data_IF_673218599134
#
_entry.id   IF_673218599134
#
_cell.length_a   1.000
_cell.length_b   1.000
_cell.length_c   1.000
_cell.angle_alpha   90.00
_cell.angle_beta   90.00
_cell.angle_gamma   90.00
#
_symmetry.space_group_name_H-M   'P 1'
#
loop_
_entity.id
_entity.type
_entity.pdbx_description
1 polymer ?
#
# COMPACT_ATOMS: atom_id res chain seq x y z
N UNK A 1 20.33 21.67 72.57
CA UNK A 1 19.74 21.06 72.18
C UNK A 1 17.95 21.82 71.84
N UNK A 2 18.27 22.01 70.30
CA UNK A 2 17.01 20.99 69.38
C UNK A 2 15.54 21.13 69.85
N UNK A 3 14.21 21.70 69.29
CA UNK A 3 14.12 21.83 67.52
C UNK A 3 13.11 22.65 67.81
N UNK A 4 13.33 23.37 67.01
CA UNK A 4 12.13 24.41 66.87
C UNK A 4 12.43 24.80 65.35
N UNK A 5 12.38 23.95 64.15
CA UNK A 5 11.99 24.65 63.00
C UNK A 5 11.46 23.05 62.20
N UNK A 6 10.62 22.91 61.39
CA UNK A 6 9.98 21.75 60.65
C UNK A 6 8.78 21.28 60.59
N UNK A 7 7.47 22.10 60.60
CA UNK A 7 6.80 21.52 60.32
C UNK A 7 5.73 22.40 59.09
N UNK A 8 6.46 23.22 58.17
CA UNK A 8 5.92 23.89 57.25
C UNK A 8 6.65 23.81 56.07
N UNK A 9 7.08 22.51 55.54
CA UNK A 9 7.41 22.10 54.42
C UNK A 9 6.90 20.66 53.72
N UNK A 10 5.77 20.17 53.96
CA UNK A 10 5.63 18.58 53.56
C UNK A 10 4.10 19.18 53.19
N UNK A 11 3.71 20.04 52.74
CA UNK A 11 2.32 20.19 52.43
C UNK A 11 2.08 20.81 50.40
N UNK A 12 3.19 20.56 50.32
CA UNK A 12 3.42 21.35 48.75
C UNK A 12 4.58 20.50 48.08
N UNK A 13 4.71 19.39 48.35
CA UNK A 13 5.17 18.40 47.07
C UNK A 13 4.48 17.36 46.79
N UNK A 14 3.35 17.23 47.48
CA UNK A 14 2.56 15.89 46.86
C UNK A 14 1.24 16.00 45.93
N UNK A 15 0.94 17.46 45.18
CA UNK A 15 0.14 18.04 44.27
C UNK A 15 0.22 18.07 42.66
N UNK A 16 1.71 17.54 42.60
CA UNK A 16 2.56 17.64 41.08
C UNK A 16 2.32 16.27 40.53
N UNK A 17 1.91 15.47 41.19
CA UNK A 17 2.32 14.01 40.92
C UNK A 17 1.22 13.08 39.93
N UNK A 18 0.21 14.11 39.69
CA UNK A 18 -1.24 13.46 38.84
C UNK A 18 -1.58 14.22 37.40
N UNK A 19 -0.52 14.68 36.87
CA UNK A 19 -0.85 15.22 35.39
C UNK A 19 -0.04 14.45 34.73
N UNK A 20 0.51 13.40 34.34
CA UNK A 20 1.12 12.64 33.54
C UNK A 20 0.84 11.39 32.71
N UNK A 21 -0.68 11.01 33.39
CA UNK A 21 -0.85 9.56 33.18
C UNK A 21 -2.36 9.08 31.84
N UNK A 22 -2.38 10.50 31.66
CA UNK A 22 -3.94 10.19 30.43
C UNK A 22 -3.57 9.53 29.12
N UNK A 23 -2.30 9.81 28.68
CA UNK A 23 -2.36 9.77 27.21
C UNK A 23 -1.83 8.49 26.85
N UNK A 24 -1.55 7.53 27.69
CA UNK A 24 -1.19 6.14 27.01
C UNK A 24 -2.33 5.24 27.69
N UNK A 25 -3.18 5.48 28.58
CA UNK A 25 -4.29 4.58 28.94
C UNK A 25 -5.29 4.83 28.15
N UNK A 26 -5.68 5.44 26.87
CA UNK A 26 -6.25 5.88 26.15
C UNK A 26 -6.32 5.18 25.25
N UNK A 27 -4.76 5.58 24.59
CA UNK A 27 -3.77 4.43 23.45
C UNK A 27 -4.40 3.69 23.28
N UNK A 28 -4.26 2.82 24.70
CA UNK A 28 -4.24 1.35 25.27
C UNK A 28 -6.06 1.22 25.12
N UNK A 29 -6.54 1.45 25.14
CA UNK A 29 -7.98 1.09 25.75
C UNK A 29 -8.78 0.99 24.11
N UNK A 30 -8.17 1.96 22.92
CA UNK A 30 -8.45 2.07 21.76
C UNK A 30 -7.74 0.83 21.11
N UNK A 31 -6.60 0.34 21.06
CA UNK A 31 -5.82 -0.78 20.62
C UNK A 31 -6.24 -2.00 21.27
N UNK A 32 -7.00 -2.20 22.27
CA UNK A 32 -7.79 -3.30 22.93
C UNK A 32 -9.38 -3.29 22.92
N UNK A 33 -10.25 -2.78 22.44
CA UNK A 33 -11.30 -2.37 21.69
C UNK A 33 -11.75 -4.13 21.40
N UNK A 34 -13.23 -4.53 21.97
CA UNK A 34 -13.36 -5.56 21.10
C UNK A 34 -14.40 -5.16 20.08
N UNK A 35 -13.97 -6.43 19.25
CA UNK A 35 -15.04 -6.51 17.83
C UNK A 35 -16.06 -6.19 18.17
N UNK A 36 -17.55 -5.24 17.34
CA UNK A 36 -18.64 -5.04 17.57
C UNK A 36 -19.55 -6.03 17.21
N UNK A 37 -20.55 -6.19 18.46
CA UNK A 37 -21.51 -7.46 18.57
C UNK A 37 -22.07 -7.83 17.54
N UNK A 38 -22.78 -6.58 16.41
CA UNK A 38 -23.17 -6.97 15.36
C UNK A 38 -22.40 -7.85 14.60
N UNK A 39 -21.10 -7.27 14.45
CA UNK A 39 -19.71 -8.14 13.88
C UNK A 39 -19.75 -9.52 14.25
N UNK A 40 -19.68 -9.93 15.36
CA UNK A 40 -19.52 -10.59 15.90
C UNK A 40 -20.70 -11.73 15.72
N UNK A 41 -22.31 -11.43 15.60
CA UNK A 41 -23.22 -12.36 15.15
C UNK A 41 -23.39 -12.90 13.23
N UNK A 42 -22.48 -11.92 12.57
CA UNK A 42 -22.41 -11.93 11.46
C UNK A 42 -21.16 -13.04 11.26
N UNK A 43 -20.52 -13.10 12.12
CA UNK A 43 -19.01 -14.11 12.26
C UNK A 43 -19.63 -15.07 12.63
N UNK A 44 -20.39 -15.26 13.59
CA UNK A 44 -20.65 -16.47 13.97
C UNK A 44 -21.88 -17.17 13.35
N UNK A 45 -22.97 -16.59 12.30
CA UNK A 45 -23.54 -16.66 11.41
C UNK A 45 -22.94 -17.85 10.32
N UNK A 46 -21.53 -17.39 10.26
CA UNK A 46 -20.51 -17.77 9.07
C UNK A 46 -19.49 -18.28 9.32
N UNK A 47 -19.98 -19.52 10.42
CA UNK A 47 -18.60 -20.12 10.99
C UNK A 47 -17.22 -19.55 11.04
N UNK A 48 -17.44 -18.05 11.73
CA UNK A 48 -15.98 -17.62 11.91
C UNK A 48 -15.81 -17.48 13.44
N UNK A 49 -14.91 -17.84 13.49
CA UNK A 49 -14.10 -17.03 15.26
C UNK A 49 -13.62 -15.69 15.23
N UNK A 50 -13.61 -14.77 16.32
CA UNK A 50 -12.54 -14.24 16.61
C UNK A 50 -11.57 -14.58 15.93
N UNK A 51 -10.44 -15.58 16.76
CA UNK A 51 -9.16 -15.90 16.38
C UNK A 51 -9.25 -16.48 14.52
N UNK A 52 -9.85 -16.60 13.77
CA UNK A 52 -10.30 -17.18 12.86
C UNK A 52 -9.49 -16.11 11.42
N UNK A 53 -8.49 -16.52 10.14
CA UNK A 53 -7.44 -15.84 9.86
C UNK A 53 -8.09 -14.85 8.94
N UNK A 54 -7.51 -14.18 8.59
CA UNK A 54 -8.14 -12.98 7.87
C UNK A 54 -7.13 -12.64 6.74
N UNK A 55 -7.32 -11.82 6.04
CA UNK A 55 -7.06 -11.06 4.70
C UNK A 55 -7.97 -9.62 4.59
N UNK A 56 -7.47 -8.54 3.92
CA UNK A 56 -7.81 -7.64 3.25
C UNK A 56 -7.63 -7.37 2.13
N UNK A 57 -8.29 -6.64 1.56
CA UNK A 57 -8.91 -6.30 -0.08
C UNK A 57 -9.35 -4.89 -0.60
N UNK A 58 -8.62 -4.01 -1.03
CA UNK A 58 -8.48 -2.42 -1.07
C UNK A 58 -8.56 -2.40 -2.29
N UNK A 59 -9.54 -1.37 -2.50
CA UNK A 59 -10.11 -0.99 -3.91
C UNK A 59 -10.45 0.37 -3.94
N UNK A 60 -9.07 0.94 -5.02
CA UNK A 60 -9.26 2.21 -5.05
C UNK A 60 -10.16 3.08 -5.69
N UNK A 61 -10.99 2.77 -6.60
CA UNK A 61 -11.89 3.15 -7.73
C UNK A 61 -13.11 3.01 -6.80
N UNK A 62 -13.30 1.97 -6.89
CA UNK A 62 -14.46 1.53 -5.57
C UNK A 62 -14.45 2.25 -3.77
N UNK A 63 -13.30 3.17 -3.22
CA UNK A 63 -12.44 3.83 -2.62
C UNK A 63 -13.33 2.66 -0.88
N UNK A 64 -12.73 1.43 -1.36
CA UNK A 64 -13.25 0.39 -0.49
C UNK A 64 -11.89 -0.90 0.31
N UNK A 65 -12.25 -0.67 1.57
CA UNK A 65 -11.53 -1.76 2.47
C UNK A 65 -12.18 -2.75 2.62
N UNK A 66 -12.24 -4.00 2.45
CA UNK A 66 -13.26 -5.91 2.41
C UNK A 66 -12.01 -6.70 3.97
N UNK A 67 -12.74 -6.51 4.78
CA UNK A 67 -11.87 -7.87 5.34
C UNK A 67 -13.02 -9.04 5.28
N UNK A 68 -12.24 -9.79 4.72
CA UNK A 68 -12.45 -11.33 4.59
C UNK A 68 -12.08 -12.36 5.94
N UNK A 69 -12.53 -13.25 6.00
CA UNK A 69 -12.44 -14.05 7.33
C UNK A 69 -12.36 -15.75 7.09
N UNK A 70 -11.36 -16.87 7.48
CA UNK A 70 -11.86 -18.05 7.44
C UNK A 70 -12.71 -18.56 8.12
N UNK A 71 -13.84 -18.87 7.15
CA UNK A 71 -14.87 -19.95 7.73
C UNK A 71 -14.73 -21.05 8.17
N UNK A 72 -15.07 -21.90 9.20
CA UNK A 72 -14.89 -23.58 9.09
C UNK A 72 -14.60 -23.84 8.14
N UNK A 73 -15.15 -24.16 6.99
CA UNK A 73 -14.82 -24.76 5.82
C UNK A 73 -13.21 -24.43 4.88
N UNK A 74 -12.90 -23.51 5.67
CA UNK A 74 -11.40 -22.72 5.46
C UNK A 74 -11.47 -22.45 4.11
N UNK A 75 -12.98 -21.68 3.63
CA UNK A 75 -12.92 -20.49 2.52
C UNK A 75 -13.05 -19.52 3.23
N UNK A 76 -12.30 -18.09 2.76
CA UNK A 76 -12.71 -17.12 2.90
C UNK A 76 -14.07 -16.43 2.90
N UNK A 77 -14.34 -16.06 3.50
CA UNK A 77 -16.18 -15.09 3.05
C UNK A 77 -16.15 -13.54 3.61
N UNK A 78 -16.42 -12.83 3.42
CA UNK A 78 -16.73 -11.15 3.43
C UNK A 78 -17.20 -11.22 4.79
N UNK A 79 -16.64 -10.63 5.52
CA UNK A 79 -17.27 -10.00 6.80
C UNK A 79 -17.77 -8.73 7.31
N UNK A 80 -17.10 -7.40 5.97
CA UNK A 80 -17.63 -6.41 6.25
C UNK A 80 -16.76 -5.38 4.98
N UNK A 81 -17.57 -4.59 4.75
CA UNK A 81 -16.87 -3.39 4.08
C UNK A 81 -16.69 -2.12 4.53
N UNK A 82 -15.68 -1.20 4.72
CA UNK A 82 -15.43 -0.07 4.96
C UNK A 82 -15.00 1.14 3.73
N UNK A 83 -15.65 2.12 3.98
CA UNK A 83 -15.59 3.01 2.95
C UNK A 83 -13.90 3.56 3.74
N UNK A 84 -13.08 4.20 2.67
CA UNK A 84 -11.91 4.68 2.54
C UNK A 84 -12.35 6.18 2.30
N UNK A 85 -11.48 6.53 3.82
CA UNK A 85 -11.68 8.57 3.60
C UNK A 85 -10.95 9.20 2.66
N UNK A 86 -9.67 8.62 2.15
CA UNK A 86 -8.72 9.43 1.82
C UNK A 86 -7.35 8.33 1.40
N UNK A 87 -7.28 8.71 -0.14
CA UNK A 87 -5.64 7.68 -0.21
C UNK A 87 -5.44 8.78 -1.28
N UNK A 88 -3.47 8.84 -1.35
CA UNK A 88 -3.12 9.65 -2.31
C UNK A 88 -2.82 8.77 -3.98
N UNK A 89 -2.83 9.73 -4.73
CA UNK A 89 -2.35 9.46 -5.56
C UNK A 89 -3.26 9.26 -6.86
N UNK A 90 -3.25 8.65 -7.67
CA UNK A 90 -4.24 8.13 -8.61
C UNK A 90 -4.44 6.28 -8.81
N UNK A 91 -5.09 6.00 -9.85
CA UNK A 91 -5.08 4.89 -9.97
C UNK A 91 -3.78 3.96 -10.38
N UNK A 92 -2.56 3.24 -9.75
CA UNK A 92 -1.14 2.93 -10.82
C UNK A 92 -0.78 2.53 -9.39
N UNK A 93 0.55 1.92 -9.56
CA UNK A 93 1.89 1.49 -8.58
C UNK A 93 2.43 2.51 -7.79
N UNK A 94 2.75 2.79 -6.73
CA UNK A 94 3.83 3.53 -6.14
C UNK A 94 4.92 3.31 -6.64
N UNK A 95 6.10 4.49 -7.05
CA UNK A 95 7.27 4.15 -7.46
C UNK A 95 8.94 4.60 -6.66
N UNK A 96 8.51 5.91 -5.74
CA UNK A 96 9.08 6.27 -5.20
C UNK A 96 8.72 6.84 -3.79
N UNK A 97 9.88 7.00 -2.75
CA UNK A 97 9.53 7.87 -1.49
C UNK A 97 9.01 9.50 -1.98
N UNK A 98 8.41 9.98 -1.16
CA UNK A 98 7.52 10.94 -1.72
C UNK A 98 6.74 11.42 -2.90
N UNK A 99 6.38 10.28 -4.01
CA UNK A 99 5.69 10.26 -4.66
C UNK A 99 4.10 10.92 -4.44
N UNK A 100 3.46 10.82 -2.94
CA UNK A 100 2.37 10.95 -2.70
C UNK A 100 1.55 9.72 -3.48
N UNK A 101 2.22 8.46 -3.86
CA UNK A 101 1.33 7.22 -4.12
C UNK A 101 0.98 6.39 -3.14
N UNK A 102 -0.12 6.23 -3.56
CA UNK A 102 -0.91 4.80 -2.41
C UNK A 102 -0.31 3.37 -3.51
N UNK A 103 0.08 1.96 -3.33
CA UNK A 103 0.84 1.33 -3.43
C UNK A 103 0.12 0.32 -3.86
N UNK A 104 0.29 -0.76 -5.21
CA UNK A 104 -0.86 -1.80 -5.73
C UNK A 104 -0.12 -2.78 -5.53
N UNK A 105 -0.86 -3.72 -4.80
CA UNK A 105 -0.21 -5.21 -5.27
C UNK A 105 -0.37 -5.88 -3.72
N UNK A 106 0.45 -7.35 -3.49
CA UNK A 106 0.31 -7.76 -2.38
C UNK A 106 1.15 -7.65 -1.50
N UNK A 107 0.79 -7.42 -0.79
CA UNK A 107 1.11 -7.45 0.77
C UNK A 107 0.93 -8.04 1.96
N UNK A 108 1.98 -8.07 2.85
CA UNK A 108 1.82 -9.65 4.12
C UNK A 108 1.94 -8.49 5.53
N UNK A 109 0.80 -8.48 5.60
CA UNK A 109 1.21 -7.49 7.89
C UNK A 109 1.22 -8.43 8.67
N UNK A 110 2.27 -8.55 9.68
CA UNK A 110 2.54 -9.34 10.46
C UNK A 110 2.49 -8.74 12.36
N UNK A 111 2.66 -9.23 12.96
CA UNK A 111 2.51 -8.38 14.56
C UNK A 111 3.60 -7.11 14.38
N UNK A 112 4.46 -7.31 14.10
CA UNK A 112 5.06 -6.31 14.08
C UNK A 112 5.16 -4.93 13.02
N UNK A 113 3.80 -5.06 12.51
CA UNK A 113 3.37 -4.18 11.44
C UNK A 113 2.64 -3.75 12.03
N UNK A 114 1.57 -3.64 13.02
CA UNK A 114 0.66 -3.15 13.68
C UNK A 114 1.52 -2.51 14.74
N UNK A 115 0.42 -1.22 15.11
CA UNK A 115 1.11 0.31 15.53
C UNK A 115 -0.19 0.31 16.73
N UNK A 116 -0.13 0.19 17.76
CA UNK A 116 -1.42 0.48 18.45
C UNK A 116 -1.03 2.36 19.11
N UNK A 117 0.22 3.03 18.77
CA UNK A 117 0.37 4.15 19.17
C UNK A 117 0.88 5.18 18.23
N UNK A 118 -0.04 4.77 16.47
CA UNK A 118 -0.14 5.92 16.24
C UNK A 118 -0.25 6.89 16.43
N UNK A 119 0.25 8.02 15.85
CA UNK A 119 -0.43 9.54 15.76
C UNK A 119 -1.65 9.47 15.21
N UNK A 120 -1.64 8.95 14.13
CA UNK A 120 -3.32 9.06 13.23
C UNK A 120 -4.42 8.16 13.68
N UNK A 121 -4.49 7.27 14.84
CA UNK A 121 -5.46 6.78 15.87
C UNK A 121 -5.29 5.59 15.05
N UNK A 122 -4.44 4.47 15.66
CA UNK A 122 -3.95 3.01 15.26
C UNK A 122 -3.36 2.92 13.87
N UNK A 123 -3.15 2.09 13.49
CA UNK A 123 -2.17 1.75 12.24
C UNK A 123 -1.93 0.79 12.41
N UNK A 124 -1.77 -0.03 10.92
CA UNK A 124 -0.51 -1.28 10.64
C UNK A 124 -0.05 -0.81 9.37
N UNK A 125 1.04 -1.42 9.16
CA UNK A 125 1.85 -0.78 7.49
C UNK A 125 1.46 -2.17 6.69
N UNK A 126 1.65 -1.78 5.27
CA UNK A 126 1.33 -2.52 4.74
C UNK A 126 3.30 -3.73 4.56
N UNK A 127 4.08 -3.25 4.68
CA UNK A 127 5.36 -3.97 4.14
C UNK A 127 5.50 -3.74 2.64
N UNK A 128 5.03 -2.30 2.42
CA UNK A 128 5.66 -1.79 1.25
C UNK A 128 7.26 -1.55 1.38
N UNK A 129 8.23 -1.43 0.55
CA UNK A 129 8.44 -2.33 -0.30
C UNK A 129 8.38 -3.62 -0.32
N UNK A 130 7.31 -4.55 -1.26
CA UNK A 130 7.52 -6.05 -1.41
C UNK A 130 8.49 -6.24 -2.00
N UNK A 131 8.64 -7.82 -2.14
CA UNK A 131 9.86 -8.52 -3.14
C UNK A 131 9.43 -7.97 -4.79
N UNK A 132 8.70 -7.88 -5.30
CA UNK A 132 8.48 -7.64 -6.20
C UNK A 132 8.60 -5.75 -6.34
N UNK A 133 8.31 -4.95 -5.66
CA UNK A 133 8.44 -3.70 -5.59
C UNK A 133 9.99 -3.73 -5.23
N UNK A 134 10.64 -4.17 -4.34
CA UNK A 134 12.28 -3.92 -4.63
C UNK A 134 13.34 -4.49 -5.73
N UNK A 135 12.42 -5.52 -6.64
CA UNK A 135 13.37 -6.00 -7.56
C UNK A 135 13.16 -5.13 -8.73
N UNK A 136 11.94 -4.07 -8.59
CA UNK A 136 11.82 -3.20 -9.36
C UNK A 136 12.82 -1.78 -9.32
N UNK A 137 13.51 -2.05 -7.87
CA UNK A 137 14.23 -0.82 -7.14
C UNK A 137 13.03 0.64 -6.70
N UNK A 138 11.82 0.72 -6.35
CA UNK A 138 11.39 1.03 -6.00
C UNK A 138 11.36 1.44 -4.71
N UNK A 139 11.50 2.63 -4.13
CA UNK A 139 11.46 3.23 -2.71
C UNK A 139 10.32 3.86 -1.84
N UNK A 140 9.91 4.04 -1.24
CA UNK A 140 9.18 4.43 0.29
C UNK A 140 8.85 3.79 0.95
N UNK A 141 8.08 4.43 2.52
CA UNK A 141 8.06 3.68 3.76
C UNK A 141 6.85 4.13 4.68
N UNK A 142 6.67 3.43 5.39
CA UNK A 142 5.35 3.63 6.08
C UNK A 142 3.77 4.07 5.27
N UNK A 143 3.44 3.39 4.35
CA UNK A 143 2.71 2.85 3.78
C UNK A 143 1.61 1.82 4.58
N UNK A 144 0.77 2.87 5.27
CA UNK A 144 -0.03 2.31 6.80
C UNK A 144 -1.46 2.12 5.90
N UNK A 145 -2.45 1.34 6.49
CA UNK A 145 -4.09 1.82 6.69
C UNK A 145 -3.78 2.37 8.34
N UNK A 146 -4.32 3.35 8.72
CA UNK A 146 -4.72 4.58 9.94
C UNK A 146 -6.04 5.02 9.95
N UNK A 147 -6.29 5.97 11.24
CA UNK A 147 -7.55 6.93 11.45
C UNK A 147 -6.97 7.70 10.71
N UNK A 148 -8.14 8.83 11.54
CA UNK A 148 -7.96 10.44 10.95
C UNK A 148 -8.57 11.42 10.02
N UNK A 149 -8.79 10.12 8.98
CA UNK A 149 -9.08 10.51 7.19
C UNK A 149 -8.55 11.31 6.79
N UNK A 150 -7.28 11.57 6.94
CA UNK A 150 -6.44 12.77 6.09
C UNK A 150 -5.17 11.72 5.57
N UNK A 151 -4.79 11.99 4.53
CA UNK A 151 -3.90 10.78 3.96
C UNK A 151 -2.65 11.39 3.32
N UNK A 152 -1.16 11.24 3.21
CA UNK A 152 -0.29 11.96 2.18
C UNK A 152 0.71 10.33 1.55
N UNK A 153 -0.35 9.31 1.31
CA UNK A 153 0.67 8.42 0.53
C UNK A 153 0.17 7.11 1.22
N UNK A 154 -1.32 6.72 2.78
CA UNK A 154 -1.77 6.16 3.03
C UNK A 154 -3.28 5.71 2.55
N UNK A 155 -3.85 4.63 3.41
CA UNK A 155 -5.30 4.18 3.17
C UNK A 155 -5.64 4.62 4.82
N UNK A 156 -6.64 6.35 4.57
CA UNK A 156 -6.93 7.29 5.35
C UNK A 156 -8.32 6.32 6.00
N UNK A 157 -8.82 5.70 7.02
CA UNK A 157 -9.91 5.13 7.37
C UNK A 157 -10.53 6.31 8.64
N UNK A 158 -11.72 6.65 8.93
CA UNK A 158 -11.92 7.17 9.91
C UNK A 158 -11.72 6.08 10.98
N UNK A 159 -11.59 7.00 12.34
CA UNK A 159 -10.93 6.79 13.91
C UNK A 159 -12.05 5.25 14.02
N UNK A 160 -13.12 5.13 14.28
CA UNK A 160 -13.93 3.95 14.53
C UNK A 160 -14.02 2.76 13.16
N UNK A 161 -13.66 3.20 11.67
CA UNK A 161 -12.90 2.09 10.84
C UNK A 161 -11.94 1.18 11.39
N UNK A 162 -10.92 2.26 11.65
CA UNK A 162 -9.46 1.27 11.83
C UNK A 162 -9.71 0.80 13.15
N UNK A 163 -10.36 1.75 14.27
CA UNK A 163 -10.50 0.83 15.65
C UNK A 163 -11.13 -0.87 15.04
N UNK A 164 -12.17 -0.90 14.71
CA UNK A 164 -12.80 -2.61 13.89
C UNK A 164 -11.76 -3.16 13.35
N UNK A 165 -11.37 -2.44 12.37
CA UNK A 165 -10.94 -3.43 11.08
C UNK A 165 -9.06 -3.70 12.08
N UNK A 166 -8.86 -2.70 13.07
CA UNK A 166 -7.27 -3.04 14.13
C UNK A 166 -7.60 -4.41 15.26
N UNK A 167 -9.05 -4.39 15.33
CA UNK A 167 -9.01 -5.20 16.23
C UNK A 167 -9.67 -6.54 15.20
N UNK A 168 -9.83 -6.61 14.17
CA UNK A 168 -10.04 -8.17 13.17
C UNK A 168 -8.30 -8.71 13.06
N UNK A 169 -7.22 -7.53 12.78
CA UNK A 169 -5.95 -7.80 12.67
C UNK A 169 -5.49 -8.38 14.21
N UNK A 170 -5.53 -7.46 14.81
CA UNK A 170 -5.10 -7.79 16.37
C UNK A 170 -5.79 -9.18 16.92
N UNK A 171 -6.62 -9.52 16.72
CA UNK A 171 -7.47 -10.90 17.37
C UNK A 171 -6.87 -12.01 16.12
N UNK A 172 -7.12 -11.81 14.91
CA UNK A 172 -6.74 -13.08 13.94
C UNK A 172 -4.83 -13.38 14.01
N UNK A 173 -4.41 -12.58 14.15
CA UNK A 173 -2.82 -12.33 14.64
C UNK A 173 -2.46 -13.35 15.88
N UNK A 174 -3.21 -12.74 17.10
CA UNK A 174 -2.91 -13.18 18.44
C UNK A 174 -3.74 -14.45 18.45
N UNK A 175 -4.37 -14.84 17.53
CA UNK A 175 -4.85 -16.11 17.82
C UNK A 175 -4.18 -17.43 16.87
N UNK A 176 -2.91 -17.57 16.82
CA UNK A 176 -1.74 -18.17 16.36
C UNK A 176 -2.14 -18.84 15.28
N UNK A 177 -3.25 -19.01 14.38
CA UNK A 177 -3.53 -19.59 13.29
C UNK A 177 -2.59 -19.21 11.79
N UNK A 178 -2.23 -17.58 12.37
CA UNK A 178 -1.27 -17.21 11.01
C UNK A 178 -0.70 -15.80 11.40
N UNK A 179 0.43 -15.88 10.90
CA UNK A 179 1.63 -15.04 11.51
C UNK A 179 1.53 -13.92 10.97
N UNK A 180 1.10 -13.92 9.95
CA UNK A 180 0.87 -12.24 8.88
C UNK A 180 -0.85 -12.68 7.93
N UNK A 181 -1.05 -11.58 7.75
CA UNK A 181 -2.47 -11.73 6.75
C UNK A 181 -2.01 -10.74 5.44
N UNK A 182 -3.15 -11.35 4.41
CA UNK A 182 -2.63 -10.34 3.38
C UNK A 182 -3.38 -9.51 3.27
N UNK A 183 -3.04 -8.89 2.75
CA UNK A 183 -3.47 -7.35 1.91
C UNK A 183 -3.43 -7.19 0.41
N UNK A 184 -4.18 -7.35 -0.14
CA UNK A 184 -4.60 -7.10 -1.59
C UNK A 184 -4.78 -5.36 -2.14
N UNK A 185 -4.01 -4.53 -2.56
CA UNK A 185 -4.44 -3.33 -3.05
C UNK A 185 -4.71 -3.55 -4.82
N UNK A 186 -5.57 -3.15 -4.80
CA UNK A 186 -6.33 -3.09 -6.42
C UNK A 186 -6.32 -1.91 -7.07
N UNK A 187 -6.63 -1.04 -8.30
CA UNK A 187 -7.00 -0.03 -8.75
C UNK A 187 -8.41 -0.13 -8.65
N UNK A 188 -8.92 -1.73 -8.97
CA UNK A 188 -10.57 -1.31 -9.17
C UNK A 188 -10.96 -2.68 -8.95
N UNK A 189 -11.77 -3.33 -8.61
CA UNK A 189 -12.62 -4.61 -8.87
C UNK A 189 -12.29 -4.77 -10.05
N UNK A 190 -11.56 -5.76 -10.55
CA UNK A 190 -10.65 -6.70 -11.68
C UNK A 190 -11.93 -7.67 -12.33
N UNK A 191 -12.93 -7.06 -12.92
CA UNK A 191 -13.89 -7.22 -13.62
C UNK A 191 -13.25 -7.42 -15.09
N UNK A 192 -13.51 -8.03 -16.26
CA UNK A 192 -13.46 -7.84 -17.38
C UNK A 192 -13.75 -6.44 -17.93
N UNK A 193 -15.28 -6.07 -17.62
CA UNK A 193 -15.49 -4.83 -17.63
C UNK A 193 -14.54 -3.95 -17.02
N UNK A 194 -13.89 -3.55 -16.12
CA UNK A 194 -13.28 -2.50 -15.53
C UNK A 194 -11.45 -3.15 -16.06
N UNK A 195 -11.09 -3.94 -16.41
CA UNK A 195 -10.00 -4.24 -17.01
C UNK A 195 -10.14 -3.61 -18.49
N UNK A 196 -11.35 -3.66 -19.73
CA UNK A 196 -11.56 -3.26 -20.75
C UNK A 196 -11.61 -1.47 -20.75
N UNK A 197 -12.27 -0.78 -19.61
CA UNK A 197 -11.89 0.36 -19.49
C UNK A 197 -11.09 0.95 -19.41
N UNK A 198 -10.26 0.50 -18.53
CA UNK A 198 -8.59 0.95 -18.44
C UNK A 198 -7.84 0.27 -19.35
N UNK A 199 -7.87 -0.02 -20.26
CA UNK A 199 -6.89 -0.84 -21.74
C UNK A 199 -5.89 -0.04 -21.74
N UNK A 200 -6.34 1.26 -22.45
CA UNK A 200 -5.44 2.65 -22.19
C UNK A 200 -4.15 2.78 -21.59
N UNK A 201 -4.61 2.62 -20.74
CA UNK A 201 -3.47 2.70 -19.09
C UNK A 201 -2.60 2.23 -19.37
N UNK A 202 -1.17 3.33 -18.87
CA UNK A 202 0.01 2.86 -18.73
C UNK A 202 0.22 1.47 -18.00
N UNK A 203 -0.35 1.63 -17.01
CA UNK A 203 -0.09 0.64 -15.46
C UNK A 203 -0.86 -0.87 -16.12
N UNK A 204 -1.69 -0.91 -17.28
CA UNK A 204 -2.46 -2.02 -17.67
C UNK A 204 -2.17 -3.18 -18.08
N UNK A 205 -0.13 -3.35 -18.35
CA UNK A 205 0.60 -4.06 -18.31
C UNK A 205 0.68 -4.92 -17.07
N UNK A 206 0.63 -3.95 -15.80
CA UNK A 206 0.87 -4.33 -14.64
C UNK A 206 -0.31 -4.63 -13.38
N UNK A 207 -1.48 -4.26 -14.38
CA UNK A 207 -2.70 -4.37 -13.76
C UNK A 207 -3.20 -5.71 -14.21
N UNK A 208 -2.72 -6.58 -15.57
CA UNK A 208 -3.18 -7.61 -15.87
C UNK A 208 -2.22 -9.14 -15.24
N UNK A 209 -1.15 -8.60 -14.24
CA UNK A 209 -0.31 -9.94 -13.25
C UNK A 209 -1.13 -9.16 -12.46
N UNK A 210 -1.88 -7.99 -11.74
CA UNK A 210 -2.49 -8.38 -10.39
C UNK A 210 -3.57 -9.22 -10.42
N UNK A 211 -4.07 -9.13 -11.66
CA UNK A 211 -5.19 -9.50 -12.35
C UNK A 211 -5.67 -11.03 -12.33
N UNK A 212 -4.48 -11.51 -12.23
CA UNK A 212 -3.79 -13.34 -12.04
C UNK A 212 -4.43 -13.42 -10.52
N UNK A 213 -3.22 -13.05 -9.49
CA UNK A 213 -3.70 -12.82 -8.56
C UNK A 213 -5.04 -13.06 -7.57
N UNK A 214 -6.16 -11.84 -8.71
CA UNK A 214 -7.13 -11.69 -7.73
C UNK A 214 -8.36 -12.46 -8.53
N UNK A 215 -7.55 -13.41 -9.46
CA UNK A 215 -8.64 -14.42 -10.21
C UNK A 215 -8.39 -15.46 -9.41
N UNK A 216 -7.28 -15.83 -8.84
CA UNK A 216 -6.57 -17.06 -8.17
C UNK A 216 -7.64 -16.99 -6.79
N UNK A 217 -8.09 -15.73 -6.12
CA UNK A 217 -9.05 -15.72 -4.99
C UNK A 217 -10.10 -15.99 -5.22
N UNK A 218 -10.86 -15.21 -6.52
CA UNK A 218 -12.24 -15.28 -6.81
C UNK A 218 -12.64 -16.91 -7.05
N UNK A 219 -11.44 -17.43 -7.49
CA UNK A 219 -11.65 -19.34 -7.82
C UNK A 219 -12.08 -20.16 -6.54
N UNK A 220 -10.98 -19.81 -5.30
CA UNK A 220 -10.35 -20.68 -4.62
C UNK A 220 -11.23 -20.44 -3.30
N UNK A 221 -11.13 -18.85 -3.53
CA UNK A 221 -11.56 -18.20 -1.98
C UNK A 221 -10.50 -18.42 -0.89
N UNK A 222 -9.29 -18.68 -1.12
CA UNK A 222 -8.18 -18.26 -0.11
C UNK A 222 -7.11 -17.68 -0.42
N UNK A 223 -6.71 -16.83 -0.04
CA UNK A 223 -5.77 -15.95 -0.11
C UNK A 223 -4.52 -16.72 -0.90
N UNK A 224 -4.21 -16.57 -2.61
CA UNK A 224 -2.84 -17.14 -3.06
C UNK A 224 -1.89 -17.23 -2.24
N UNK A 225 -1.12 -17.73 -2.68
CA UNK A 225 0.49 -17.96 -2.75
C UNK A 225 1.46 -17.56 -3.40
N UNK A 226 1.68 -15.97 -2.66
CA UNK A 226 2.78 -14.67 -4.38
C UNK A 226 4.20 -15.33 -3.84
N UNK A 227 4.50 -15.74 -4.73
CA UNK A 227 5.96 -15.12 -5.26
C UNK A 227 6.04 -14.07 -6.39
N UNK A 228 7.21 -14.32 -6.59
CA UNK A 228 7.70 -13.24 -7.50
C UNK A 228 9.42 -13.71 -7.80
N UNK A 229 9.61 -13.89 -9.27
CA UNK A 229 10.25 -14.38 -10.02
C UNK A 229 10.43 -13.61 -11.48
N UNK A 230 11.29 -13.14 -12.51
CA UNK A 230 11.80 -12.06 -13.61
C UNK A 230 11.01 -10.95 -13.43
N UNK A 231 10.94 -10.44 -12.03
CA UNK A 231 10.22 -9.23 -11.66
C UNK A 231 8.22 -9.43 -12.35
N UNK A 232 7.56 -10.66 -12.09
CA UNK A 232 6.88 -10.48 -12.23
C UNK A 232 5.79 -11.46 -10.96
N UNK A 233 4.82 -11.25 -10.82
CA UNK A 233 3.79 -11.86 -9.51
C UNK A 233 3.94 -13.50 -10.12
N UNK A 234 4.20 -14.36 -9.33
CA UNK A 234 3.10 -15.48 -9.67
C UNK A 234 2.57 -15.73 -8.59
N UNK A 235 1.46 -17.14 -8.79
CA UNK A 235 0.47 -17.16 -7.55
C UNK A 235 -0.14 -18.93 -7.70
N UNK A 236 0.62 -19.46 -6.47
CA UNK A 236 0.08 -20.83 -6.45
C UNK A 236 0.80 -21.58 -7.12
N UNK A 237 2.15 -21.07 -7.08
CA UNK A 237 2.86 -22.37 -8.27
C UNK A 237 4.12 -22.60 -7.00
N UNK A 238 4.19 -24.07 -7.41
CA UNK A 238 5.38 -24.47 -6.85
C UNK A 238 7.05 -25.16 -7.80
N UNK A 239 7.78 -24.67 -7.43
CA UNK A 239 8.97 -24.53 -8.17
C UNK A 239 9.38 -25.85 -7.79
N UNK A 240 9.93 -26.64 -9.22
CA UNK A 240 10.25 -27.76 -9.28
C UNK A 240 11.63 -28.01 -8.68
N UNK A 241 12.54 -27.17 -8.62
CA UNK A 241 13.89 -26.54 -8.05
C UNK A 241 14.37 -25.15 -7.15
N UNK A 242 14.44 -25.31 -6.51
CA UNK A 242 15.11 -24.26 -5.65
C UNK A 242 14.27 -23.30 -5.18
N UNK A 243 14.16 -22.18 -4.81
CA UNK A 243 13.07 -21.06 -4.61
C UNK A 243 13.14 -20.21 -5.57
N UNK A 244 11.52 -18.93 -5.39
CA UNK A 244 11.71 -17.80 -6.13
C UNK A 244 12.38 -16.97 -5.92
N UNK A 245 13.22 -16.59 -6.80
CA UNK A 245 14.25 -15.12 -6.52
C UNK A 245 13.68 -13.69 -7.43
N UNK A 246 13.39 -12.98 -6.68
CA UNK A 246 12.43 -12.09 -7.57
C UNK A 246 13.15 -10.98 -8.81
N UNK A 247 14.09 -11.03 -8.71
CA UNK A 247 15.27 -10.28 -9.98
C UNK A 247 15.92 -11.96 -10.76
N UNK A 248 15.68 -12.75 -10.87
CA UNK A 248 16.19 -13.88 -11.42
C UNK A 248 15.08 -14.91 -11.89
N UNK A 249 15.29 -15.33 -13.13
CA UNK A 249 14.83 -15.85 -14.04
C UNK A 249 13.90 -17.36 -13.48
N UNK A 250 12.68 -17.55 -13.47
CA UNK A 250 11.34 -18.24 -13.20
C UNK A 250 12.16 -19.59 -13.35
N UNK A 251 12.19 -20.40 -12.34
CA UNK A 251 12.34 -21.57 -12.83
C UNK A 251 11.42 -22.77 -13.27
N UNK A 252 11.34 -23.86 -13.19
CA UNK A 252 10.66 -25.02 -13.51
C UNK A 252 9.27 -25.17 -12.89
N UNK A 253 8.01 -24.50 -13.20
CA UNK A 253 6.64 -24.40 -11.80
C UNK A 253 5.84 -25.23 -11.91
N UNK A 254 5.57 -26.13 -10.75
CA UNK A 254 3.75 -26.78 -11.78
C UNK A 254 2.63 -25.91 -10.68
N UNK A 255 1.51 -26.12 -10.84
CA UNK A 255 0.43 -25.72 -9.91
C UNK A 255 -0.92 -27.19 -10.03
N UNK A 256 -1.19 -27.47 -9.04
CA UNK A 256 -2.29 -28.39 -8.94
C UNK A 256 -3.03 -28.45 -9.69
N UNK A 257 -2.89 -29.82 -10.19
CA UNK A 257 -3.93 -29.74 -11.75
C UNK A 257 -5.44 -28.95 -11.74
N UNK A 258 -6.17 -29.69 -10.52
CA UNK A 258 -7.38 -29.38 -11.08
C UNK A 258 -7.45 -27.25 -10.76
N UNK A 259 -6.77 -26.68 -9.90
CA UNK A 259 -6.32 -24.99 -10.12
C UNK A 259 -6.52 -24.69 -11.86
N UNK A 260 -5.16 -25.55 -12.07
CA UNK A 260 -4.79 -25.06 -13.37
C UNK A 260 -5.67 -24.92 -14.59
N UNK A 261 -6.15 -26.46 -14.54
CA UNK A 261 -7.39 -26.42 -15.48
C UNK A 261 -8.73 -25.47 -15.06
N UNK A 262 -9.17 -25.25 -13.75
CA UNK A 262 -10.06 -23.67 -13.81
C UNK A 262 -9.79 -22.84 -13.77
N UNK A 263 -8.65 -22.22 -13.66
CA UNK A 263 -7.72 -21.10 -13.78
C UNK A 263 -7.91 -20.58 -15.29
N UNK A 264 -7.42 -21.75 -16.46
CA UNK A 264 -7.13 -21.90 -17.48
C UNK A 264 -8.62 -21.63 -18.56
N UNK A 265 -9.77 -22.44 -17.54
CA UNK A 265 -11.04 -22.17 -18.66
C UNK A 265 -11.45 -20.94 -17.87
N UNK A 266 -11.18 -20.22 -16.21
CA UNK A 266 -11.93 -18.73 -16.29
C UNK A 266 -11.24 -17.73 -17.23
N UNK A 267 -9.89 -17.51 -17.49
CA UNK A 267 -8.71 -16.91 -18.26
C UNK A 267 -9.51 -16.93 -19.70
N UNK A 268 -10.17 -17.77 -20.27
CA UNK A 268 -10.68 -17.94 -21.57
C UNK A 268 -11.75 -17.37 -21.41
N UNK A 269 -12.72 -17.49 -20.64
CA UNK A 269 -14.09 -16.71 -20.29
C UNK A 269 -13.52 -15.36 -19.83
N UNK A 270 -13.04 -14.83 -19.08
CA UNK A 270 -12.62 -13.51 -18.95
C UNK A 270 -12.00 -12.67 -19.89
N UNK A 271 -11.15 -13.64 -20.99
CA UNK A 271 -10.60 -12.96 -22.21
C UNK A 271 -11.54 -12.43 -23.50
N UNK A 272 -12.85 -13.34 -23.34
CA UNK A 272 -14.10 -13.43 -23.91
C UNK A 272 -15.41 -12.26 -23.39
N UNK A 273 -15.28 -12.23 -22.19
CA UNK A 273 -15.86 -10.95 -21.77
C UNK A 273 -15.38 -10.16 -21.85
N UNK A 274 -14.47 -10.04 -21.60
CA UNK A 274 -12.83 -8.47 -22.04
C UNK A 274 -13.17 -7.86 -23.61
N UNK A 275 -12.72 -8.63 -24.49
CA UNK A 275 -13.29 -8.51 -25.83
C UNK A 275 -14.71 -7.86 -26.04
N UNK A 276 -15.43 -8.57 -25.47
CA UNK A 276 -16.82 -7.88 -25.63
C UNK A 276 -17.10 -6.57 -24.50
N UNK A 277 -16.81 -6.47 -23.77
CA UNK A 277 -16.87 -5.24 -23.17
C UNK A 277 -16.01 -4.23 -23.90
N UNK A 278 -14.56 -4.40 -24.85
CA UNK A 278 -13.74 -3.42 -25.58
C UNK A 278 -15.01 -3.10 -26.73
N UNK A 279 -15.63 -3.91 -27.51
CA UNK A 279 -16.34 -3.78 -28.57
C UNK A 279 -17.48 -3.23 -28.15
N UNK A 280 -18.34 -3.26 -27.21
CA UNK A 280 -19.17 -2.51 -26.50
C UNK A 280 -18.60 -0.84 -26.29
N UNK A 281 -17.39 -0.73 -25.78
CA UNK A 281 -16.98 1.19 -25.36
C UNK A 281 -16.84 1.92 -26.82
N UNK A 282 -16.41 0.90 -28.24
CA UNK A 282 -15.94 0.87 -28.85
C UNK A 282 -16.96 1.26 -30.03
N UNK A 283 -17.88 0.77 -30.17
CA UNK A 283 -19.73 1.09 -30.40
C UNK A 283 -19.45 -0.09 -31.95
N UNK A 284 -18.42 -1.43 -31.43
CA UNK A 284 -17.94 -1.62 -32.61
C UNK A 284 -18.65 -3.36 -32.57
N UNK A 285 -19.15 -4.23 -33.72
CA UNK A 285 -19.45 -5.33 -33.81
C UNK A 285 -18.40 -6.40 -32.49
N UNK A 286 -18.48 -7.29 -32.04
CA UNK A 286 -17.56 -8.31 -31.40
C UNK A 286 -16.83 -8.93 -32.67
N UNK A 287 -15.64 -8.75 -33.04
CA UNK A 287 -14.56 -9.50 -33.75
C UNK A 287 -14.03 -10.85 -32.75
N UNK A 288 -14.53 -11.88 -33.37
CA UNK A 288 -13.77 -13.38 -32.67
C UNK A 288 -13.02 -13.69 -33.59
N UNK A 289 -12.15 -13.53 -33.28
CA UNK A 289 -10.56 -14.20 -34.21
C UNK A 289 -11.22 -15.51 -33.95
N UNK A 290 -10.72 -16.79 -34.91
CA UNK A 290 -10.75 -17.43 -34.38
C UNK A 290 -10.63 -18.59 -33.74
N UNK A 291 -9.82 -18.55 -32.50
CA UNK A 291 -9.95 -18.83 -31.40
C UNK A 291 -10.58 -18.91 -30.73
N UNK A 292 -11.10 -17.58 -30.56
CA UNK A 292 -12.37 -17.36 -29.63
C UNK A 292 -13.72 -18.02 -29.87
N UNK A 293 -14.24 -17.94 -31.03
CA UNK A 293 -15.68 -19.09 -31.28
C UNK A 293 -16.06 -20.14 -30.98
N UNK A 294 -14.97 -20.90 -30.31
CA UNK A 294 -14.84 -21.84 -29.64
C UNK A 294 -15.39 -21.75 -28.15
N UNK A 295 -15.26 -20.28 -27.37
CA UNK A 295 -15.80 -20.09 -26.19
C UNK A 295 -17.22 -19.91 -26.70
N UNK A 296 -17.78 -19.42 -27.65
CA UNK A 296 -18.99 -19.12 -27.65
C UNK A 296 -20.00 -20.65 -28.11
N UNK A 297 -19.48 -21.18 -27.77
CA UNK A 297 -20.09 -22.97 -28.08
C UNK A 297 -20.50 -23.76 -26.98
N UNK A 298 -18.88 -23.28 -25.55
CA UNK A 298 -18.76 -23.00 -24.48
C UNK A 298 -20.57 -22.87 -23.95
N UNK A 299 -21.22 -24.11 -23.23
CA UNK A 299 -22.40 -23.71 -23.09
C UNK A 299 -21.80 -23.01 -21.80
N UNK A 300 -23.05 -21.52 -20.84
CA UNK A 300 -22.70 -20.93 -19.55
C UNK A 300 -22.59 -22.16 -18.64
N UNK A 301 -21.58 -22.72 -18.34
CA UNK A 301 -21.09 -24.00 -17.84
C UNK A 301 -21.46 -22.87 -16.06
N UNK A 302 -22.10 -23.06 -15.45
CA UNK A 302 -22.59 -22.60 -13.68
C UNK A 302 -21.08 -23.26 -13.66
N UNK A 303 -20.25 -22.45 -12.55
CA UNK A 303 -19.44 -22.77 -12.12
C UNK A 303 -19.30 -23.89 -10.91
N UNK A 304 -20.71 -24.13 -10.70
CA UNK A 304 -21.67 -25.45 -10.35
C UNK A 304 -20.88 -26.85 -10.45
N UNK A 305 -20.67 -27.07 -11.92
CA UNK A 305 -20.32 -28.54 -12.30
C UNK A 305 -18.97 -29.05 -12.08
N UNK A 306 -17.92 -28.09 -12.23
CA UNK A 306 -16.31 -28.45 -11.78
C UNK A 306 -16.90 -28.81 -9.74
N UNK A 307 -16.40 -29.96 -9.71
CA UNK A 307 -16.34 -29.81 -7.78
C UNK A 307 -15.78 -28.17 -7.47
N UNK A 308 -16.39 -27.91 -6.14
CA UNK A 308 -15.72 -27.08 -5.77
C UNK A 308 -14.30 -26.74 -5.74
N UNK A 309 -13.22 -26.32 -6.20
CA UNK A 309 -11.66 -26.43 -5.36
C UNK A 309 -11.96 -26.44 -3.92
N UNK A 310 -11.73 -27.33 -3.29
CA UNK A 310 -11.16 -27.34 -2.13
C UNK A 310 -10.35 -26.97 -1.31
N UNK A 311 -10.22 -26.21 -0.25
CA UNK A 311 -8.62 -25.86 0.54
C UNK A 311 -8.03 -26.52 0.14
N UNK A 312 -8.00 -27.81 0.10
CA UNK A 312 -6.75 -28.80 -0.20
C UNK A 312 -6.12 -28.70 -1.75
N UNK A 313 -6.95 -28.08 -2.58
CA UNK A 313 -6.52 -27.97 -3.74
C UNK A 313 -5.28 -26.80 -4.10
N UNK A 314 -5.68 -25.76 -2.78
CA UNK A 314 -4.85 -24.99 -3.10
C UNK A 314 -3.80 -24.83 -2.00
N UNK A 315 -2.68 -24.40 -2.61
CA UNK A 315 -1.40 -24.65 -1.36
C UNK A 315 -1.77 -23.20 -0.60
N UNK A 316 -1.26 -23.34 0.89
CA UNK A 316 -1.03 -22.54 2.12
C UNK A 316 -0.76 -21.40 1.77
N UNK A 317 -1.66 -20.22 1.91
CA UNK A 317 -1.03 -19.08 1.93
C UNK A 317 0.76 -18.96 2.78
N UNK A 318 1.79 -19.31 2.40
CA UNK A 318 3.00 -19.18 2.87
C UNK A 318 3.29 -17.71 3.08
N UNK A 319 2.97 -16.79 3.41
CA UNK A 319 3.81 -15.58 3.34
C UNK A 319 4.23 -15.47 4.56
N UNK A 320 5.77 -16.01 4.74
CA UNK A 320 6.66 -15.48 5.44
C UNK A 320 7.46 -14.49 5.55
N UNK A 321 6.98 -12.96 5.32
CA UNK A 321 8.36 -12.14 4.70
C UNK A 321 9.57 -12.19 5.20
N UNK A 322 10.96 -12.51 3.93
CA UNK A 322 12.32 -12.59 4.82
C UNK A 322 11.77 -11.21 5.81
N UNK A 323 12.81 -11.98 6.75
CA UNK A 323 12.90 -10.73 8.26
C UNK A 323 14.29 -9.44 7.19
N UNK A 324 13.47 -8.64 6.65
CA UNK A 324 14.01 -7.37 6.11
C UNK A 324 13.81 -6.38 8.19
N UNK A 325 14.57 -6.64 8.83
CA UNK A 325 14.60 -5.68 9.70
C UNK A 325 14.67 -3.84 9.72
N UNK A 326 13.22 -3.68 9.53
CA UNK A 326 13.18 -2.21 9.46
C UNK A 326 13.08 -1.85 11.03
N UNK A 327 14.24 -1.32 11.19
CA UNK A 327 14.67 -0.70 13.05
C UNK A 327 13.48 0.16 12.66
N UNK A 328 13.05 0.63 13.95
CA UNK A 328 11.80 2.01 13.65
C UNK A 328 12.79 3.48 13.94
N UNK A 329 12.93 4.28 12.86
CA UNK A 329 14.08 5.12 13.21
C UNK A 329 12.62 6.00 13.73
N UNK A 330 12.31 6.75 15.06
CA UNK A 330 11.46 7.48 15.73
C UNK A 330 11.79 8.71 15.01
N UNK A 331 10.78 9.15 14.07
CA UNK A 331 10.90 11.09 13.39
C UNK A 331 10.24 11.98 14.39
N UNK A 332 10.97 12.31 15.15
CA UNK A 332 10.54 13.44 15.98
C UNK A 332 10.09 14.18 15.03
N UNK A 333 8.48 14.67 15.71
CA UNK A 333 8.45 16.19 14.68
C UNK A 333 9.07 17.57 14.94
N UNK A 334 9.09 17.77 13.66
CA UNK A 334 9.59 19.01 13.86
C UNK A 334 9.19 20.15 14.92
N UNK A 335 9.86 20.62 15.85
CA UNK A 335 9.57 21.38 16.62
C UNK A 335 9.27 23.17 15.66
N UNK A 336 8.47 23.52 15.82
CA UNK A 336 8.15 25.22 15.14
C UNK A 336 8.84 25.69 16.12
N UNK A 337 10.10 26.34 15.93
CA UNK A 337 10.43 27.32 16.22
C UNK A 337 10.23 28.76 16.21
N UNK A 338 9.37 29.77 16.79
CA UNK A 338 8.83 31.23 16.36
C UNK A 338 9.53 32.04 17.69
N UNK A 339 10.10 32.94 17.15
CA UNK A 339 10.74 34.05 18.23
C UNK A 339 12.01 33.92 19.25
N UNK A 340 13.07 34.47 19.55
CA UNK A 340 13.31 35.88 19.36
C UNK A 340 14.54 35.59 19.22
N UNK A 341 15.28 36.62 18.49
CA UNK A 341 16.61 37.34 18.63
C UNK A 341 17.01 38.52 19.42
N UNK A 342 17.50 37.99 20.61
CA UNK A 342 18.35 38.97 21.13
C UNK A 342 19.74 39.49 21.57
N UNK A 343 20.02 39.84 20.40
CA UNK A 343 21.63 40.18 20.34
C UNK A 343 22.20 40.88 21.61
N UNK A 344 23.25 40.86 21.87
CA UNK A 344 23.89 41.85 22.83
C UNK A 344 25.34 42.28 21.87
N UNK A 345 25.91 43.47 21.69
CA UNK A 345 27.03 43.94 20.86
C UNK A 345 28.39 43.50 22.15
N UNK A 346 29.20 43.91 21.51
CA UNK A 346 30.39 43.92 21.78
C UNK A 346 31.14 43.09 22.40
N UNK A 347 33.42 43.27 21.63
CA UNK A 347 33.86 44.43 21.34
C UNK A 347 34.90 43.43 21.07
N UNK A 348 35.15 44.26 19.59
CA UNK A 348 36.41 43.56 19.03
C UNK A 348 38.00 44.14 19.61
N UNK A 349 39.33 44.06 19.96
CA UNK A 349 40.85 44.76 20.00
C UNK A 349 41.29 43.63 19.18
N UNK A 350 42.40 44.78 18.51
CA UNK A 350 43.24 44.21 17.73
C UNK A 350 44.72 44.23 17.99
N UNK A 351 45.41 43.37 17.11
CA UNK A 351 47.25 43.31 17.03
C UNK A 351 47.50 41.81 17.03
N UNK A 352 48.28 41.64 15.66
CA UNK A 352 49.35 41.95 15.07
C UNK A 352 49.93 41.33 14.51
N UNK A 353 50.39 41.79 13.10
CA UNK A 353 51.73 41.31 12.05
C UNK A 353 52.83 41.09 12.19
N UNK A 354 53.09 39.87 11.45
CA UNK A 354 54.31 39.28 11.13
C UNK A 354 54.76 37.86 10.27
N UNK A 355 55.87 37.34 9.71
CA UNK A 355 55.68 37.30 8.62
C UNK A 355 56.07 36.21 7.70
N UNK A 356 55.83 36.00 6.23
CA UNK A 356 56.91 35.21 5.28
C UNK A 356 56.80 33.26 6.02
N UNK A 357 56.72 32.88 5.17
CA UNK A 357 57.10 32.04 3.86
C UNK A 357 56.50 31.43 2.74
N UNK A 358 56.93 32.00 1.28
CA UNK A 358 56.51 30.56 0.26
C UNK A 358 57.10 29.63 -0.10
N UNK A 359 56.49 28.11 -0.29
CA UNK A 359 57.14 27.32 -1.47
C UNK A 359 55.87 27.05 -2.40
N UNK A 360 56.20 26.96 -3.46
CA UNK A 360 55.81 26.80 -4.68
C UNK A 360 56.37 25.26 -5.35
N UNK A 361 55.48 24.72 -5.94
CA UNK A 361 55.83 23.37 -6.70
C UNK A 361 54.23 23.34 -7.57
N UNK A 362 55.05 23.93 -8.69
CA UNK A 362 53.70 23.34 -9.66
C UNK A 362 54.49 22.11 -10.80
N UNK A 363 53.50 21.63 -11.37
CA UNK A 363 54.09 20.92 -13.40
C UNK A 363 52.35 20.10 -13.03
N UNK A 364 51.39 20.65 -14.06
CA UNK A 364 52.17 20.92 -15.90
C UNK A 364 50.47 20.24 -16.37
N UNK A 365 50.12 21.79 -17.31
CA UNK A 365 49.71 21.85 -18.93
C UNK A 365 49.25 20.04 -19.13
N UNK A 366 48.51 20.12 -19.66
CA UNK A 366 47.95 20.85 -21.28
C UNK A 366 46.52 21.20 -21.38
N UNK A 367 46.27 21.95 -22.31
CA UNK A 367 44.84 22.40 -22.48
C UNK A 367 44.35 21.63 -24.08
N UNK A 368 43.32 21.79 -24.56
CA UNK A 368 43.19 21.93 -26.19
C UNK A 368 41.23 22.75 -26.16
N UNK A 369 41.66 24.07 -26.63
CA UNK A 369 40.25 24.71 -27.08
C UNK A 369 40.53 25.08 -28.19
N UNK A 370 39.25 24.60 -28.92
CA UNK A 370 39.17 24.85 -30.50
C UNK A 370 37.85 25.69 -30.47
N UNK A 371 37.90 27.34 -30.87
CA UNK A 371 36.69 28.24 -30.95
C UNK A 371 36.77 28.26 -32.40
N UNK A 372 35.64 28.20 -33.18
CA UNK A 372 35.02 29.01 -34.46
C UNK A 372 33.98 29.58 -34.63
N UNK A 373 33.89 30.72 -34.87
CA UNK A 373 32.85 31.87 -34.49
C UNK A 373 31.74 31.87 -36.23
N UNK A 374 30.94 32.31 -36.08
CA UNK A 374 30.07 32.65 -37.46
C UNK A 374 28.52 33.17 -36.86
N UNK A 375 28.54 34.71 -37.48
CA UNK A 375 27.95 36.04 -37.42
C UNK A 375 26.24 35.92 -37.98
N UNK A 376 25.23 36.23 -37.73
CA UNK A 376 24.19 37.39 -37.99
C UNK A 376 23.05 36.40 -37.79
N UNK A 377 21.51 37.40 -37.55
CA UNK A 377 21.54 39.20 -37.83
C UNK A 377 19.92 38.96 -37.36
N UNK A 378 19.18 40.02 -36.61
CA UNK A 378 18.61 40.57 -36.65
C UNK A 378 17.23 39.81 -37.49
N UNK A 379 15.74 39.93 -36.24
CA UNK A 379 14.52 40.90 -36.21
C UNK A 379 13.99 40.70 -34.57
N UNK A 380 13.39 41.97 -34.40
CA UNK A 380 12.75 42.31 -33.55
C UNK A 380 11.09 43.09 -34.19
N UNK A 381 10.36 42.75 -33.43
CA UNK A 381 9.72 43.45 -32.61
C UNK A 381 8.24 43.02 -31.89
N UNK A 382 8.04 43.59 -30.97
CA UNK A 382 6.35 44.28 -30.44
C UNK A 382 5.73 43.41 -30.20
N UNK A 383 5.21 43.97 -28.80
CA UNK A 383 4.07 43.55 -27.77
C UNK A 383 2.22 43.82 -28.88
N UNK A 384 1.31 43.34 -27.83
CA UNK A 384 0.14 43.65 -27.85
C UNK A 384 -0.62 42.57 -27.06
N UNK A 385 -1.23 43.49 -25.91
CA UNK A 385 -2.29 42.82 -25.52
C UNK A 385 -3.63 42.57 -25.81
N UNK A 386 -4.32 41.59 -25.63
CA UNK A 386 -5.71 41.31 -25.74
C UNK A 386 -6.47 40.55 -24.53
N UNK A 387 -7.14 40.88 -23.60
CA UNK A 387 -8.35 39.97 -22.46
C UNK A 387 -9.34 39.62 -22.97
N UNK A 388 -9.60 38.76 -23.02
CA UNK A 388 -10.54 37.64 -22.91
C UNK A 388 -11.14 36.96 -22.07
N UNK A 389 -11.70 36.80 -20.81
CA UNK A 389 -13.09 36.56 -20.70
C UNK A 389 -13.60 35.03 -20.37
N UNK A 390 -14.01 34.62 -19.28
CA UNK A 390 -14.68 32.83 -19.44
C UNK A 390 -16.05 33.30 -19.30
N UNK A 391 -16.87 32.16 -19.94
CA UNK A 391 -18.48 31.91 -19.65
C UNK A 391 -18.22 31.11 -18.17
N UNK A 392 -19.49 31.78 -18.08
CA UNK A 392 -20.00 31.06 -16.48
C UNK A 392 -21.08 30.16 -16.59
N UNK A 393 -21.23 29.46 -15.74
CA UNK A 393 -22.37 28.40 -15.30
C UNK A 393 -23.70 28.58 -15.24
N UNK A 394 -24.09 27.66 -16.00
CA UNK A 394 -25.67 27.24 -15.99
C UNK A 394 -26.25 26.78 -15.04
N UNK A 395 -27.50 26.78 -14.19
CA UNK A 395 -28.12 26.12 -13.31
C UNK A 395 -29.15 24.81 -13.84
N UNK A 396 -29.00 23.82 -13.11
CA UNK A 396 -29.83 22.38 -12.64
C UNK A 396 -31.56 22.93 -13.24
N UNK A 397 -32.19 22.45 -14.23
CA UNK A 397 -33.51 21.70 -14.25
C UNK A 397 -33.54 20.12 -14.00
#
# INVERSE_FOLDING_TARGET
MRVRSALTALALSAAVALASCQGSDVLNLAAEAPLPRDVINIMSAKGMTRSSPIMMRIFKDEEVLEVWKQTDTGRYDLVKTYEICAFSGDKGPKFQEGDRQSPEGFYFVNRNLLNPNSSYHLSFNLGFPNAFDRSHGRTGSFLMVHGDCSSRGCYAMTDEYITEIYAFAREALRGGRQNAFQVQAFPFRMTPENMAKHRDSPHFGYWKMLKSGYDHFELTRTPPKVDVCERKYIFNQIPDDGEFEAAAQCPQTTMPAPLAIAYNQLKQQHALQFERAVARLEGRPLDLSEGMTGLLDLPPTPVSRAEPLTPADVLPTVGQPPEASVQPTAIQPAASSTSAQSTPLTAITPGTAGPIIARSSASGITANVGAQTGTAAVTTPSAAETGVLLPAARPLQ
#
